data_IF_433463897029
#
_entry.id   IF_433463897029
#
_cell.length_a   1.000
_cell.length_b   1.000
_cell.length_c   1.000
_cell.angle_alpha   90.00
_cell.angle_beta   90.00
_cell.angle_gamma   90.00
#
_symmetry.space_group_name_H-M   'P 1'
#
loop_
_entity.id
_entity.type
_entity.pdbx_description
1 polymer ?
#
# COMPACT_ATOMS: atom_id res chain seq x y z
N UNK A 1 43.13 55.08 24.18
CA UNK A 1 42.30 55.77 24.86
C UNK A 1 41.59 56.05 24.87
N UNK A 2 39.97 55.89 25.40
CA UNK A 2 39.55 54.44 25.57
C UNK A 2 38.20 54.08 25.17
N UNK A 3 37.86 52.97 24.78
CA UNK A 3 37.25 52.45 25.79
C UNK A 3 35.90 52.72 26.09
N UNK A 4 34.52 52.06 26.12
CA UNK A 4 34.26 50.71 26.74
C UNK A 4 32.89 50.71 25.83
N UNK A 5 32.76 49.43 25.37
CA UNK A 5 32.60 47.46 25.87
C UNK A 5 30.98 46.98 26.46
N UNK A 6 30.42 46.40 25.67
CA UNK A 6 30.25 44.92 25.72
C UNK A 6 29.10 44.69 24.73
N UNK A 7 29.13 43.34 23.64
CA UNK A 7 29.32 41.72 24.37
C UNK A 7 27.59 41.48 24.53
N UNK A 8 27.89 40.57 23.82
CA UNK A 8 26.76 39.33 23.75
C UNK A 8 27.34 38.53 22.15
N UNK A 9 27.52 37.27 22.45
CA UNK A 9 27.52 35.94 21.87
C UNK A 9 26.35 35.50 21.74
N UNK A 10 25.93 34.90 20.27
CA UNK A 10 24.45 33.43 20.75
C UNK A 10 24.17 32.94 19.62
N UNK A 11 24.68 32.15 18.71
CA UNK A 11 24.13 31.30 18.45
C UNK A 11 23.29 31.35 16.75
N UNK A 12 23.56 30.68 15.73
CA UNK A 12 23.32 30.22 14.80
C UNK A 12 22.46 29.31 14.77
N UNK A 13 20.95 28.99 14.61
CA UNK A 13 20.28 28.15 14.37
C UNK A 13 19.75 28.03 13.10
N UNK A 14 19.62 26.71 12.41
CA UNK A 14 19.43 26.96 11.11
C UNK A 14 17.71 26.22 11.41
N UNK A 15 17.13 27.13 10.69
CA UNK A 15 15.55 26.83 10.40
C UNK A 15 15.20 25.37 9.42
N UNK A 16 14.88 24.38 10.14
CA UNK A 16 14.11 22.84 9.18
C UNK A 16 13.04 23.68 8.88
N UNK A 17 13.06 23.74 7.76
CA UNK A 17 11.27 23.73 6.94
C UNK A 17 11.09 22.68 7.15
N UNK A 18 9.77 22.81 8.36
CA UNK A 18 8.43 22.03 8.59
C UNK A 18 7.55 22.01 7.71
N UNK A 19 7.25 20.98 7.33
CA UNK A 19 6.43 20.36 6.26
C UNK A 19 5.19 21.01 6.73
N UNK A 20 4.42 21.75 6.32
CA UNK A 20 2.62 22.33 6.25
C UNK A 20 1.86 21.25 6.34
N UNK A 21 1.75 20.31 7.31
CA UNK A 21 0.46 19.47 7.43
C UNK A 21 -0.68 20.28 7.14
N UNK A 22 -1.22 20.27 5.86
CA UNK A 22 -3.02 20.53 5.91
C UNK A 22 -3.80 19.82 6.12
N UNK A 23 -4.37 19.96 7.25
CA UNK A 23 -5.68 19.35 7.67
C UNK A 23 -6.52 20.92 7.91
N UNK A 24 -6.55 21.12 6.49
CA UNK A 24 -7.92 21.84 6.92
C UNK A 24 -8.69 21.19 7.13
N UNK A 25 -9.28 21.46 8.43
CA UNK A 25 -10.90 20.98 8.63
C UNK A 25 -12.23 21.08 7.75
N UNK A 26 -12.63 20.24 6.71
CA UNK A 26 -13.90 20.57 6.03
C UNK A 26 -15.06 19.93 6.31
N UNK A 27 -15.02 20.13 7.98
CA UNK A 27 -16.38 19.98 8.32
C UNK A 27 -17.40 21.02 8.50
N UNK A 28 -18.48 20.45 7.51
CA UNK A 28 -19.48 21.96 7.57
C UNK A 28 -19.64 22.52 8.70
N UNK A 29 -19.76 23.53 9.02
CA UNK A 29 -20.41 24.01 10.30
C UNK A 29 -22.18 23.42 10.79
N UNK A 30 -21.91 22.62 11.39
CA UNK A 30 -23.32 21.71 12.47
C UNK A 30 -23.89 20.88 11.55
N UNK A 31 -22.93 20.02 11.17
CA UNK A 31 -23.24 18.09 10.59
C UNK A 31 -22.30 17.21 11.18
N UNK A 32 -23.08 16.45 11.38
CA UNK A 32 -22.09 14.71 12.02
C UNK A 32 -20.70 14.71 10.91
N UNK A 33 -19.18 14.38 11.66
CA UNK A 33 -18.16 14.39 10.40
C UNK A 33 -18.71 13.02 9.83
N UNK A 34 -19.15 11.96 10.03
CA UNK A 34 -19.64 10.87 9.23
C UNK A 34 -20.90 10.68 9.30
N UNK A 35 -21.58 9.91 8.87
CA UNK A 35 -23.12 9.12 8.76
C UNK A 35 -23.05 8.03 10.25
N UNK A 36 -21.77 7.87 10.80
CA UNK A 36 -22.31 6.72 11.93
C UNK A 36 -22.78 6.70 13.06
N UNK A 37 -22.75 7.73 13.61
CA UNK A 37 -23.56 8.45 14.63
C UNK A 37 -25.40 8.25 14.01
N UNK A 38 -25.45 8.41 13.12
CA UNK A 38 -26.79 8.56 12.43
C UNK A 38 -26.91 6.94 11.93
N UNK A 39 -26.21 6.04 11.44
CA UNK A 39 -26.31 5.07 11.93
C UNK A 39 -26.72 4.20 12.77
N UNK A 40 -25.72 4.35 13.79
CA UNK A 40 -26.14 3.67 15.13
C UNK A 40 -27.20 4.19 15.98
N UNK A 41 -27.42 5.33 15.18
CA UNK A 41 -29.29 5.96 16.24
C UNK A 41 -29.92 4.86 15.25
N UNK A 42 -29.83 4.85 14.16
CA UNK A 42 -30.83 4.18 13.30
C UNK A 42 -30.81 2.44 13.56
N UNK A 43 -29.58 1.86 14.11
CA UNK A 43 -29.61 0.52 14.20
C UNK A 43 -30.29 0.39 15.52
N UNK A 44 -30.07 1.10 16.28
CA UNK A 44 -30.75 1.14 17.74
C UNK A 44 -31.91 1.24 17.92
N UNK A 45 -32.66 2.02 17.31
CA UNK A 45 -33.86 2.36 17.27
C UNK A 45 -34.83 0.96 16.13
N UNK A 46 -34.27 0.35 15.31
CA UNK A 46 -35.02 -0.68 14.35
C UNK A 46 -34.63 -2.30 14.98
N UNK A 47 -33.40 -2.31 15.85
CA UNK A 47 -33.79 -3.42 16.63
C UNK A 47 -34.91 -3.47 17.90
N UNK A 48 -34.80 -1.93 18.25
CA UNK A 48 -36.23 -1.88 19.84
C UNK A 48 -37.47 -1.83 18.79
N UNK A 49 -37.45 -1.70 18.09
CA UNK A 49 -39.14 -1.36 17.10
C UNK A 49 -38.76 -2.89 16.64
N UNK A 50 -38.21 -4.26 16.91
CA UNK A 50 -38.60 -5.16 16.13
C UNK A 50 -38.47 -5.71 14.55
N UNK A 51 -37.49 -4.92 13.68
CA UNK A 51 -37.58 -5.03 12.53
C UNK A 51 -36.65 -6.14 12.30
N UNK A 52 -35.29 -6.01 13.13
CA UNK A 52 -34.44 -6.51 12.61
C UNK A 52 -33.26 -7.20 14.31
N UNK A 53 -32.52 -8.04 13.65
CA UNK A 53 -31.97 -8.55 14.93
C UNK A 53 -30.47 -7.49 15.32
N UNK A 54 -29.88 -7.24 16.19
CA UNK A 54 -28.57 -6.97 16.16
C UNK A 54 -27.50 -7.18 15.09
N UNK A 55 -27.39 -7.83 14.63
CA UNK A 55 -26.33 -8.19 13.98
C UNK A 55 -26.57 -8.11 12.71
N UNK A 56 -27.74 -8.43 12.39
CA UNK A 56 -28.21 -7.86 10.91
C UNK A 56 -27.93 -6.37 10.37
N UNK A 57 -28.00 -5.58 11.45
CA UNK A 57 -27.70 -3.42 11.32
C UNK A 57 -26.72 -3.43 10.64
N UNK A 58 -25.77 -4.06 10.52
CA UNK A 58 -24.82 -3.49 9.07
C UNK A 58 -24.68 -3.50 7.76
N UNK A 59 -25.66 -4.63 7.75
CA UNK A 59 -26.50 -4.82 6.31
C UNK A 59 -27.61 -4.22 6.53
N UNK A 60 -28.48 -3.96 6.75
CA UNK A 60 -29.69 -2.97 6.99
C UNK A 60 -29.11 -1.35 6.82
N UNK A 61 -28.05 -1.18 7.75
CA UNK A 61 -27.09 0.44 7.65
C UNK A 61 -26.91 0.37 5.96
N UNK A 62 -26.15 -0.44 5.15
CA UNK A 62 -25.75 -0.70 3.71
C UNK A 62 -26.49 -0.62 2.66
N UNK A 63 -28.09 -1.29 3.15
CA UNK A 63 -29.19 -1.49 2.34
C UNK A 63 -29.44 0.22 2.05
N UNK A 64 -29.95 0.77 3.42
CA UNK A 64 -30.45 2.37 3.51
C UNK A 64 -29.53 3.36 3.13
N UNK A 65 -27.98 3.05 3.38
CA UNK A 65 -26.91 3.79 2.56
C UNK A 65 -26.78 4.00 1.22
N UNK A 66 -27.34 2.37 0.35
CA UNK A 66 -27.40 2.36 -0.63
C UNK A 66 -28.56 3.18 -1.30
N UNK A 67 -29.94 3.17 -0.94
CA UNK A 67 -30.94 3.66 -1.69
C UNK A 67 -30.58 5.56 -1.21
N UNK A 68 -29.76 5.80 -0.86
CA UNK A 68 -29.43 7.59 -0.33
C UNK A 68 -28.38 7.75 -1.28
N UNK A 69 -27.80 6.76 -1.97
CA UNK A 69 -26.35 7.18 -2.95
C UNK A 69 -26.68 7.65 -3.96
N UNK A 70 -26.06 8.55 -4.61
CA UNK A 70 -26.34 8.80 -6.29
C UNK A 70 -26.39 8.02 -6.88
N UNK A 71 -27.19 7.96 -8.32
CA UNK A 71 -27.27 6.62 -9.15
C UNK A 71 -25.72 7.37 -9.85
N UNK A 72 -25.59 5.98 -10.63
CA UNK A 72 -23.95 6.21 -11.44
C UNK A 72 -23.63 7.46 -12.27
N UNK A 73 -24.29 7.52 -12.72
CA UNK A 73 -24.42 8.44 -13.56
C UNK A 73 -24.40 10.03 -13.03
N UNK A 74 -25.41 10.63 -12.03
CA UNK A 74 -25.58 11.70 -11.74
C UNK A 74 -23.84 11.57 -10.72
N UNK A 75 -23.19 11.29 -10.47
CA UNK A 75 -21.91 10.57 -9.23
C UNK A 75 -20.84 10.92 -10.41
N UNK A 76 -21.02 10.41 -11.85
CA UNK A 76 -20.00 10.70 -12.97
C UNK A 76 -20.27 11.85 -13.45
N UNK A 77 -21.10 12.47 -13.56
CA UNK A 77 -21.38 14.02 -13.90
C UNK A 77 -20.52 15.29 -13.34
N UNK A 78 -21.54 14.78 -11.88
CA UNK A 78 -20.68 15.60 -10.82
C UNK A 78 -19.39 15.62 -11.02
N UNK A 79 -18.75 14.76 -11.25
CA UNK A 79 -17.24 14.30 -10.72
C UNK A 79 -17.18 14.86 -12.43
N UNK A 80 -17.51 14.70 -13.93
CA UNK A 80 -16.74 16.25 -14.93
C UNK A 80 -17.14 17.15 -15.15
N UNK A 81 -17.59 17.56 -14.10
CA UNK A 81 -18.45 18.97 -13.79
C UNK A 81 -17.12 19.71 -12.54
N UNK A 82 -17.11 19.02 -11.53
CA UNK A 82 -15.87 19.54 -11.01
C UNK A 82 -14.53 19.06 -11.24
N UNK A 83 -14.10 18.28 -12.60
CA UNK A 83 -12.69 18.18 -13.07
C UNK A 83 -12.57 19.12 -14.21
N UNK A 84 -13.67 19.56 -14.80
CA UNK A 84 -13.74 21.08 -15.86
C UNK A 84 -13.99 21.92 -15.08
N UNK A 85 -14.19 22.18 -13.82
CA UNK A 85 -14.01 23.78 -13.22
C UNK A 85 -12.83 23.70 -12.45
N UNK A 86 -12.88 22.38 -11.55
CA UNK A 86 -11.56 22.81 -10.82
C UNK A 86 -10.21 21.79 -10.61
N UNK A 87 -10.77 21.08 -11.62
CA UNK A 87 -9.08 20.31 -12.07
C UNK A 87 -9.15 18.72 -11.54
N UNK A 88 -8.69 17.62 -12.13
CA UNK A 88 -8.84 16.46 -11.71
C UNK A 88 -8.25 16.40 -10.26
N UNK A 89 -7.51 16.64 -9.45
CA UNK A 89 -7.41 17.07 -8.10
C UNK A 89 -8.73 17.08 -7.33
N UNK A 90 -9.19 18.19 -7.72
CA UNK A 90 -10.41 18.37 -6.83
C UNK A 90 -11.85 17.47 -7.16
N UNK A 91 -11.63 17.06 -8.03
CA UNK A 91 -12.63 15.97 -8.62
C UNK A 91 -12.35 14.63 -7.46
N UNK A 92 -11.17 14.52 -7.66
CA UNK A 92 -11.19 13.32 -6.83
C UNK A 92 -11.18 13.75 -5.35
N UNK A 93 -11.11 14.81 -4.37
CA UNK A 93 -11.22 14.88 -3.73
C UNK A 93 -13.13 14.90 -3.33
N UNK A 94 -13.57 15.20 -3.82
CA UNK A 94 -15.10 15.92 -4.04
C UNK A 94 -15.23 14.26 -3.62
N UNK A 95 -14.92 13.38 -5.00
CA UNK A 95 -15.37 11.74 -4.92
C UNK A 95 -15.03 11.38 -3.29
N UNK A 96 -14.21 11.26 -2.87
CA UNK A 96 -13.58 10.57 -1.39
C UNK A 96 -14.74 10.96 -0.76
N UNK A 97 -14.78 12.52 -0.52
CA UNK A 97 -15.82 12.85 0.45
C UNK A 97 -17.29 12.60 0.37
N UNK A 98 -17.75 12.15 -0.70
CA UNK A 98 -18.81 11.49 -1.53
C UNK A 98 -18.63 10.12 -1.18
N UNK A 99 -18.18 9.32 -1.11
CA UNK A 99 -17.43 7.88 -0.46
C UNK A 99 -17.18 8.01 1.32
N UNK A 100 -16.81 8.84 1.22
CA UNK A 100 -16.93 8.82 2.85
C UNK A 100 -18.31 9.43 3.44
N UNK A 101 -19.31 10.15 2.84
CA UNK A 101 -20.67 10.82 3.55
C UNK A 101 -21.59 9.52 3.25
N UNK A 102 -21.30 8.81 1.82
CA UNK A 102 -22.06 7.67 1.69
C UNK A 102 -21.58 5.94 2.48
N UNK A 103 -21.00 6.43 3.27
CA UNK A 103 -20.22 5.26 3.95
C UNK A 103 -19.41 3.98 3.35
N UNK A 104 -19.44 4.57 1.80
CA UNK A 104 -18.43 3.15 0.92
C UNK A 104 -17.21 3.06 1.85
N UNK A 105 -16.37 4.07 1.79
CA UNK A 105 -15.36 4.25 2.90
C UNK A 105 -15.78 4.24 4.07
N UNK A 106 -15.36 3.18 4.95
CA UNK A 106 -15.26 3.41 6.45
C UNK A 106 -14.65 3.98 7.64
N UNK A 107 -14.58 5.21 6.90
CA UNK A 107 -13.33 6.07 7.40
C UNK A 107 -13.10 6.19 9.10
N UNK A 108 -14.65 6.21 9.75
CA UNK A 108 -14.22 6.10 11.28
C UNK A 108 -14.13 4.82 12.06
N UNK A 109 -13.85 3.76 10.98
CA UNK A 109 -13.32 2.46 11.36
C UNK A 109 -11.68 2.74 11.35
N UNK A 110 -11.39 3.22 9.96
CA UNK A 110 -10.32 3.33 9.79
C UNK A 110 -9.13 4.35 10.83
N UNK A 111 -9.95 4.93 10.86
CA UNK A 111 -9.31 6.10 11.79
C UNK A 111 -9.02 5.57 13.11
N UNK A 112 -9.39 4.44 13.20
CA UNK A 112 -9.01 4.05 14.40
C UNK A 112 -7.80 3.05 15.04
N UNK A 113 -7.59 2.72 13.71
CA UNK A 113 -6.24 1.86 12.96
C UNK A 113 -5.21 2.35 14.06
N UNK A 114 -4.65 1.47 14.87
CA UNK A 114 -3.32 1.67 14.99
C UNK A 114 -2.28 1.85 14.07
N UNK A 115 -1.30 3.14 14.13
CA UNK A 115 -0.72 3.57 13.26
C UNK A 115 0.53 4.02 14.12
N UNK A 116 1.67 4.12 13.80
CA UNK A 116 3.29 4.49 14.11
C UNK A 116 4.34 4.19 12.62
N UNK A 117 5.38 4.74 13.14
CA UNK A 117 6.68 5.21 12.06
C UNK A 117 7.25 4.34 13.17
N UNK A 118 8.30 3.76 12.43
CA UNK A 118 9.75 3.10 12.91
C UNK A 118 10.48 2.27 11.81
N UNK A 119 11.63 2.42 11.80
CA UNK A 119 12.53 1.88 10.71
C UNK A 119 12.80 2.29 9.48
N UNK A 120 12.13 3.54 9.69
CA UNK A 120 11.44 4.35 8.35
C UNK A 120 10.41 3.89 7.45
N UNK A 121 9.78 3.13 8.15
CA UNK A 121 8.49 2.29 7.58
C UNK A 121 7.54 2.84 8.26
N UNK A 122 6.05 2.99 7.63
CA UNK A 122 4.94 3.11 8.49
C UNK A 122 4.35 1.85 8.38
N UNK A 123 3.62 1.76 9.97
CA UNK A 123 3.02 0.43 10.30
C UNK A 123 1.88 0.40 10.54
N UNK A 124 0.97 -0.23 10.69
CA UNK A 124 -0.84 0.15 10.65
C UNK A 124 -1.44 -1.22 10.89
N UNK A 125 -2.00 -1.50 11.68
CA UNK A 125 -2.85 -2.49 12.22
C UNK A 125 -4.41 -2.38 11.40
N UNK A 126 -5.09 -3.23 10.48
CA UNK A 126 -5.73 -2.79 10.12
C UNK A 126 -6.99 -3.73 10.76
N UNK A 127 -8.00 -3.31 11.45
CA UNK A 127 -9.16 -3.79 12.19
C UNK A 127 -10.17 -4.31 11.21
N UNK A 128 -10.39 -3.31 10.33
CA UNK A 128 -11.34 -3.28 9.34
C UNK A 128 -11.31 -4.54 8.64
N UNK A 129 -10.19 -5.06 7.69
CA UNK A 129 -9.70 -5.86 7.08
C UNK A 129 -9.83 -7.56 7.26
N UNK A 130 -10.95 -8.27 6.85
CA UNK A 130 -11.16 -9.72 7.28
C UNK A 130 -9.84 -10.62 7.18
N UNK A 131 -9.12 -11.46 7.99
CA UNK A 131 -7.89 -11.68 7.56
C UNK A 131 -8.05 -13.22 7.58
N UNK A 132 -7.29 -13.83 6.58
CA UNK A 132 -6.99 -15.21 6.01
C UNK A 132 -6.48 -15.87 6.54
N UNK A 133 -6.41 -16.53 7.74
CA UNK A 133 -5.25 -17.82 7.98
C UNK A 133 -4.88 -18.57 7.05
N UNK A 134 -5.16 -18.97 6.56
CA UNK A 134 -5.30 -19.89 4.99
C UNK A 134 -4.95 -19.50 3.89
N UNK A 135 -3.87 -19.45 2.80
CA UNK A 135 -3.68 -18.73 1.71
C UNK A 135 -4.63 -19.39 0.34
N UNK A 136 -4.81 -20.91 0.79
CA UNK A 136 -5.58 -21.16 -0.73
C UNK A 136 -7.38 -21.26 -0.26
N UNK A 137 -7.89 -20.08 0.93
CA UNK A 137 -8.75 -19.96 1.29
C UNK A 137 -8.87 -18.35 0.84
N UNK A 138 -7.83 -17.60 0.48
CA UNK A 138 -8.29 -16.42 -0.03
C UNK A 138 -7.72 -16.30 -1.34
N UNK A 139 -7.39 -17.52 -1.98
CA UNK A 139 -7.44 -17.46 -3.58
C UNK A 139 -9.01 -18.13 -3.92
N UNK A 140 -9.39 -19.41 -3.11
CA UNK A 140 -11.03 -19.86 -3.26
C UNK A 140 -12.52 -18.32 -2.68
N UNK A 141 -11.90 -17.80 -2.15
CA UNK A 141 -12.69 -16.01 -1.69
C UNK A 141 -12.77 -15.60 -3.35
N UNK A 142 -11.55 -15.43 -3.61
CA UNK A 142 -11.68 -14.82 -4.86
C UNK A 142 -11.97 -15.89 -6.34
N UNK A 143 -12.09 -16.94 -6.60
CA UNK A 143 -12.49 -17.78 -7.70
C UNK A 143 -13.93 -17.47 -7.71
N UNK A 144 -13.89 -17.83 -9.50
CA UNK A 144 -15.24 -17.25 -9.83
C UNK A 144 -16.10 -18.27 -10.56
N UNK A 145 -16.17 -19.81 -9.47
CA UNK A 145 -16.73 -20.66 -10.45
C UNK A 145 -18.22 -20.55 -10.61
N UNK A 146 -18.61 -20.06 -11.53
CA UNK A 146 -20.25 -19.48 -12.35
C UNK A 146 -21.04 -18.52 -11.25
N UNK A 147 -20.03 -17.53 -10.67
CA UNK A 147 -20.83 -16.17 -10.47
C UNK A 147 -21.39 -14.89 -11.23
N UNK A 148 -21.90 -14.01 -11.15
CA UNK A 148 -22.04 -12.75 -11.57
C UNK A 148 -22.50 -11.60 -10.33
N UNK A 149 -21.57 -10.64 -10.20
CA UNK A 149 -20.30 -10.58 -10.99
C UNK A 149 -18.97 -11.08 -11.33
N UNK A 150 -18.51 -11.39 -12.28
CA UNK A 150 -17.48 -12.69 -11.97
C UNK A 150 -16.23 -12.59 -11.14
N UNK A 151 -15.83 -11.27 -10.72
CA UNK A 151 -14.91 -11.54 -9.21
C UNK A 151 -15.19 -9.90 -8.77
N UNK A 152 -14.64 -10.08 -7.22
CA UNK A 152 -15.01 -9.04 -6.27
C UNK A 152 -14.80 -7.17 -7.04
N UNK A 153 -14.20 -7.18 -7.48
CA UNK A 153 -13.40 -6.00 -8.15
C UNK A 153 -14.42 -5.56 -10.00
N UNK A 154 -15.03 -6.39 -10.09
CA UNK A 154 -15.47 -6.01 -11.11
C UNK A 154 -16.51 -5.09 -11.75
N UNK A 155 -16.56 -4.16 -12.94
CA UNK A 155 -17.60 -3.21 -12.77
C UNK A 155 -19.01 -3.54 -12.66
N UNK A 156 -19.17 -4.26 -12.52
CA UNK A 156 -21.01 -5.20 -12.39
C UNK A 156 -21.07 -5.19 -10.63
N UNK A 157 -19.98 -5.05 -9.98
CA UNK A 157 -20.48 -4.97 -8.56
C UNK A 157 -20.76 -3.09 -8.23
N UNK A 158 -20.57 -2.39 -8.86
CA UNK A 158 -20.98 -1.04 -8.68
C UNK A 158 -22.86 -0.87 -8.57
N UNK A 159 -22.73 -0.66 -7.07
CA UNK A 159 -24.88 -0.49 -6.84
C UNK A 159 -25.20 -2.03 -6.85
N UNK A 160 -24.49 -2.93 -7.21
CA UNK A 160 -24.76 -4.34 -6.81
C UNK A 160 -25.22 -5.06 -5.49
N UNK A 161 -26.70 -4.80 -5.19
CA UNK A 161 -27.07 -5.52 -4.02
C UNK A 161 -26.97 -7.16 -3.74
N UNK A 162 -26.38 -8.05 -4.71
CA UNK A 162 -26.56 -9.30 -4.73
C UNK A 162 -24.57 -9.80 -4.10
N UNK A 163 -24.04 -8.48 -3.94
CA UNK A 163 -22.27 -8.79 -2.81
C UNK A 163 -22.76 -7.72 -2.41
N UNK A 164 -23.70 -6.76 -1.61
CA UNK A 164 -23.44 -6.20 -0.73
C UNK A 164 -22.49 -4.62 -1.04
N UNK A 165 -22.76 -4.31 -2.56
CA UNK A 165 -22.07 -3.02 -3.12
C UNK A 165 -22.94 -2.06 -3.29
N UNK A 166 -23.79 -2.15 -2.52
CA UNK A 166 -25.07 -0.95 -3.03
C UNK A 166 -24.09 0.56 -2.65
N UNK A 167 -23.56 0.70 -1.91
CA UNK A 167 -22.75 2.04 -1.83
C UNK A 167 -21.89 2.36 -2.58
N UNK A 168 -21.33 1.37 -3.58
CA UNK A 168 -20.11 1.48 -4.13
C UNK A 168 -20.65 2.23 -5.67
N UNK A 169 -19.54 2.98 -5.91
CA UNK A 169 -19.31 4.14 -7.01
C UNK A 169 -18.04 4.32 -7.53
N UNK A 170 -17.99 4.11 -8.91
CA UNK A 170 -17.00 4.07 -9.33
C UNK A 170 -16.75 5.71 -10.24
N UNK A 171 -15.65 5.76 -10.86
CA UNK A 171 -15.19 6.82 -11.63
C UNK A 171 -14.63 6.50 -13.02
N UNK A 172 -14.86 6.52 -14.51
CA UNK A 172 -14.21 6.11 -15.77
C UNK A 172 -13.04 6.57 -15.59
N UNK A 173 -11.60 5.87 -16.37
CA UNK A 173 -10.49 6.31 -16.35
C UNK A 173 -10.44 6.13 -17.89
N UNK A 174 -9.53 6.79 -18.31
CA UNK A 174 -8.95 6.02 -20.05
C UNK A 174 -7.41 5.79 -19.50
N UNK A 175 -6.64 5.12 -19.99
CA UNK A 175 -5.62 4.08 -20.12
C UNK A 175 -5.04 3.70 -20.98
N UNK A 176 -3.90 4.16 -21.80
CA UNK A 176 -3.95 3.32 -22.97
C UNK A 176 -4.62 3.62 -23.79
N UNK A 177 -5.68 4.27 -24.16
CA UNK A 177 -6.94 4.57 -25.03
C UNK A 177 -7.83 3.56 -24.75
N UNK A 178 -7.64 2.63 -22.96
CA UNK A 178 -8.62 1.36 -22.89
C UNK A 178 -9.49 2.00 -22.21
N UNK A 179 -10.47 1.21 -21.81
CA UNK A 179 -11.63 1.68 -20.97
C UNK A 179 -11.35 0.95 -19.08
N UNK A 180 -10.72 2.17 -18.08
CA UNK A 180 -10.57 1.55 -16.93
C UNK A 180 -12.00 2.10 -15.99
N UNK A 181 -11.70 1.71 -14.68
CA UNK A 181 -12.73 2.66 -13.55
C UNK A 181 -11.94 2.71 -12.46
N UNK A 182 -11.99 3.58 -11.62
CA UNK A 182 -11.15 3.78 -10.44
C UNK A 182 -12.16 4.01 -9.27
N UNK A 183 -12.26 3.48 -8.27
CA UNK A 183 -12.66 2.70 -7.26
C UNK A 183 -12.06 2.75 -5.73
N UNK A 184 -12.36 4.00 -4.73
CA UNK A 184 -11.67 3.89 -3.97
C UNK A 184 -11.84 2.54 -2.49
N UNK A 185 -10.61 2.31 -1.95
CA UNK A 185 -11.32 0.98 -1.52
C UNK A 185 -12.06 1.46 0.27
N UNK A 186 -12.91 0.72 0.41
CA UNK A 186 -14.01 0.61 1.54
C UNK A 186 -13.13 0.44 2.61
N UNK A 187 -11.58 -0.05 2.66
CA UNK A 187 -10.70 -0.38 3.70
C UNK A 187 -9.80 -0.05 3.86
N UNK A 188 -9.35 1.26 3.21
CA UNK A 188 -8.61 2.30 2.93
C UNK A 188 -7.25 1.46 3.30
N UNK A 189 -5.73 1.49 3.32
CA UNK A 189 -4.76 1.35 3.82
C UNK A 189 -3.77 2.64 4.16
N UNK A 190 -4.08 3.31 3.31
CA UNK A 190 -3.75 4.64 3.32
C UNK A 190 -5.05 6.25 2.87
N UNK A 191 -4.38 7.46 2.90
CA UNK A 191 -5.53 8.53 2.00
C UNK A 191 -5.51 8.34 1.26
N UNK A 192 -6.83 8.17 1.07
CA UNK A 192 -7.39 8.42 -0.44
C UNK A 192 -7.10 7.05 -1.35
N UNK A 193 -6.59 5.90 -0.44
CA UNK A 193 -6.57 4.47 -0.78
C UNK A 193 -7.77 3.97 -2.13
N UNK A 194 -7.10 3.79 -3.57
CA UNK A 194 -8.20 2.97 -4.15
C UNK A 194 -7.19 1.93 -5.02
N UNK A 195 -8.26 1.48 -6.43
CA UNK A 195 -7.74 0.82 -7.37
C UNK A 195 -8.34 1.26 -8.65
N UNK A 196 -7.67 1.53 -9.70
CA UNK A 196 -7.88 1.65 -11.41
C UNK A 196 -7.76 0.22 -11.85
N UNK A 197 -9.20 -0.25 -12.07
CA UNK A 197 -9.65 -1.31 -12.43
C UNK A 197 -9.98 -1.82 -14.31
N UNK A 198 -9.21 -2.60 -15.06
CA UNK A 198 -10.05 -2.85 -16.06
C UNK A 198 -10.99 -2.91 -16.22
N UNK A 199 -11.93 -2.07 -17.44
CA UNK A 199 -13.30 -2.89 -17.57
C UNK A 199 -13.42 -4.02 -18.20
N UNK A 200 -12.73 -4.35 -19.13
CA UNK A 200 -12.32 -6.03 -18.90
C UNK A 200 -11.74 -6.92 -18.02
N UNK A 201 -12.70 -7.92 -17.41
CA UNK A 201 -12.21 -8.77 -17.34
C UNK A 201 -10.89 -9.37 -17.63
N UNK A 202 -9.81 -9.26 -17.35
CA UNK A 202 -8.95 -9.83 -17.94
C UNK A 202 -7.79 -10.22 -16.74
N UNK A 203 -6.76 -11.46 -17.01
CA UNK A 203 -5.58 -11.63 -16.04
C UNK A 203 -5.16 -10.36 -15.69
N UNK A 204 -4.30 -10.04 -14.61
CA UNK A 204 -3.41 -9.04 -14.39
C UNK A 204 -2.29 -9.11 -15.49
N UNK A 205 -1.04 -8.52 -15.68
CA UNK A 205 -0.57 -8.71 -16.51
C UNK A 205 0.74 -7.37 -16.20
N UNK A 206 1.98 -7.01 -16.36
CA UNK A 206 3.04 -6.02 -16.08
C UNK A 206 3.56 -6.13 -17.41
N UNK A 207 3.88 -5.17 -18.44
CA UNK A 207 4.66 -5.34 -19.46
C UNK A 207 4.89 -3.81 -20.14
N UNK A 208 5.20 -3.22 -21.02
CA UNK A 208 5.40 -1.89 -21.29
C UNK A 208 4.47 -1.03 -21.59
N UNK A 209 3.35 -1.30 -21.73
CA UNK A 209 1.82 -0.76 -22.12
C UNK A 209 1.50 -0.36 -20.62
N UNK A 210 1.85 -1.08 -19.43
CA UNK A 210 1.38 -0.86 -17.80
C UNK A 210 2.40 0.38 -17.74
N UNK A 211 3.58 0.69 -18.08
CA UNK A 211 4.15 2.13 -17.93
C UNK A 211 3.01 2.86 -18.27
N UNK A 212 2.78 3.08 -19.65
CA UNK A 212 1.91 4.29 -20.03
C UNK A 212 0.49 4.33 -19.54
N UNK A 213 0.33 3.21 -18.94
CA UNK A 213 -1.42 3.23 -18.59
C UNK A 213 -0.79 3.77 -16.96
N UNK A 214 0.00 3.63 -16.51
CA UNK A 214 0.42 4.46 -14.88
C UNK A 214 0.82 5.77 -14.96
N UNK A 215 1.42 6.42 -16.29
CA UNK A 215 1.46 7.80 -16.59
C UNK A 215 0.66 8.42 -16.85
N UNK A 216 -0.53 7.51 -18.07
CA UNK A 216 -2.18 8.59 -18.20
C UNK A 216 -2.70 8.95 -16.47
N UNK A 217 -2.52 7.51 -15.65
CA UNK A 217 -3.49 8.29 -14.43
C UNK A 217 -2.64 9.26 -13.97
N UNK A 218 -1.28 9.29 -13.42
CA UNK A 218 -1.08 10.26 -12.85
C UNK A 218 -0.63 12.08 -13.47
N UNK A 219 -0.81 11.75 -14.71
CA UNK A 219 -0.99 13.07 -16.00
C UNK A 219 -2.40 13.31 -15.89
N UNK A 220 -3.34 12.84 -14.93
CA UNK A 220 -5.01 13.33 -15.17
C UNK A 220 -4.85 13.43 -13.60
N UNK A 221 -3.96 12.71 -12.65
CA UNK A 221 -4.35 13.30 -10.77
C UNK A 221 -2.81 13.51 -10.54
N UNK A 222 -2.34 14.44 -10.46
CA UNK A 222 -0.49 14.52 -10.65
C UNK A 222 -0.19 14.50 -9.21
N UNK A 223 -1.50 14.94 -8.05
CA UNK A 223 -1.39 14.43 -6.69
C UNK A 223 -1.06 12.73 -5.87
N UNK A 224 -1.44 12.07 -6.57
CA UNK A 224 -1.75 10.89 -6.28
C UNK A 224 -0.59 9.94 -7.17
N UNK A 225 -0.08 8.41 -6.09
CA UNK A 225 0.89 7.72 -7.33
C UNK A 225 -0.52 6.41 -7.90
N UNK A 226 0.27 6.46 -8.48
CA UNK A 226 -0.35 5.02 -9.06
C UNK A 226 0.73 3.54 -9.50
N UNK A 227 0.21 2.46 -9.06
CA UNK A 227 1.09 1.21 -9.42
C UNK A 227 0.61 0.07 -9.59
N UNK A 228 1.70 -1.20 -9.87
CA UNK A 228 0.89 -2.48 -10.21
C UNK A 228 1.66 -3.64 -9.13
N UNK A 229 1.03 -4.51 -8.92
CA UNK A 229 1.87 -5.67 -8.27
C UNK A 229 2.31 -6.64 -9.12
N UNK A 230 3.40 -7.05 -9.12
CA UNK A 230 4.06 -8.16 -9.97
C UNK A 230 2.42 -9.13 -10.34
N UNK A 231 2.84 -9.34 -11.60
CA UNK A 231 1.78 -10.55 -12.15
C UNK A 231 2.69 -12.14 -12.00
N UNK A 232 2.64 -12.20 -10.79
CA UNK A 232 2.87 -13.75 -10.22
C UNK A 232 2.06 -13.77 -8.83
N UNK A 233 1.94 -15.41 -8.71
CA UNK A 233 1.72 -15.87 -7.65
C UNK A 233 2.18 -16.01 -6.46
N UNK A 234 1.85 -16.16 -5.34
CA UNK A 234 2.69 -15.74 -3.93
C UNK A 234 3.50 -14.11 -3.25
N UNK A 235 3.51 -13.36 -4.45
CA UNK A 235 4.46 -12.32 -4.35
C UNK A 235 3.57 -11.35 -3.94
N UNK A 236 2.13 -10.94 -2.96
CA UNK A 236 1.69 -10.09 -2.56
C UNK A 236 0.05 -9.35 -3.64
N UNK A 237 -0.03 -10.19 -5.14
CA UNK A 237 -1.11 -10.25 -5.67
C UNK A 237 -2.68 -10.71 -5.34
N UNK A 238 -3.18 -9.93 -4.69
CA UNK A 238 -4.84 -10.49 -3.95
C UNK A 238 -5.74 -11.30 -5.44
N UNK A 239 -5.71 -10.19 -6.22
CA UNK A 239 -6.71 -10.63 -7.23
C UNK A 239 -5.91 -10.20 -8.53
N UNK A 240 -5.12 -11.70 -8.90
CA UNK A 240 -4.58 -11.67 -9.62
C UNK A 240 -5.00 -12.06 -11.42
N UNK A 241 -6.85 -12.86 -11.00
CA UNK A 241 -7.32 -12.71 -11.77
C UNK A 241 -8.25 -12.07 -12.76
N UNK A 242 -8.18 -10.67 -12.60
CA UNK A 242 -9.05 -9.34 -12.76
C UNK A 242 -7.65 -8.07 -12.66
N UNK A 243 -7.13 -7.55 -13.93
CA UNK A 243 -6.17 -6.28 -14.17
C UNK A 243 -6.46 -5.31 -13.58
N UNK A 244 -5.58 -4.90 -12.40
CA UNK A 244 -5.67 -3.19 -11.82
C UNK A 244 -4.57 -2.97 -11.41
N UNK A 245 -4.88 -1.52 -11.13
CA UNK A 245 -3.60 -0.96 -10.34
C UNK A 245 -4.33 -0.20 -8.92
N UNK A 246 -2.97 -0.16 -7.72
CA UNK A 246 -3.59 0.86 -6.78
C UNK A 246 -3.10 1.77 -6.47
N UNK A 247 -3.39 2.59 -5.71
CA UNK A 247 -2.75 4.24 -5.53
C UNK A 247 -3.75 5.12 -4.71
N UNK A 248 -3.34 5.75 -4.30
CA UNK A 248 -4.05 7.23 -3.98
C UNK A 248 -2.84 8.37 -3.63
N UNK A 249 -3.38 9.44 -3.07
CA UNK A 249 -3.28 10.06 -2.21
C UNK A 249 -1.88 10.70 -1.08
N UNK A 250 -1.68 9.51 -0.64
CA UNK A 250 -0.95 9.53 0.33
C UNK A 250 0.62 9.18 -0.15
N UNK A 251 2.13 9.97 0.16
CA UNK A 251 3.58 9.61 0.20
C UNK A 251 3.78 8.55 0.45
N UNK A 252 4.28 7.11 0.28
CA UNK A 252 4.82 5.99 0.83
C UNK A 252 6.09 6.46 1.45
N UNK A 253 6.68 5.85 2.06
CA UNK A 253 8.09 6.00 2.33
C UNK A 253 8.96 5.61 1.09
N UNK A 254 9.12 4.45 0.40
CA UNK A 254 9.85 4.39 -0.58
C UNK A 254 9.93 5.67 -1.78
N UNK A 255 8.79 6.27 -1.42
CA UNK A 255 8.89 7.59 -2.57
C UNK A 255 9.62 8.68 -1.95
N UNK A 256 9.64 8.77 -0.53
CA UNK A 256 10.82 9.38 -0.06
C UNK A 256 11.98 8.96 0.59
N UNK A 257 12.12 8.10 -0.16
CA UNK A 257 13.79 7.11 0.23
C UNK A 257 14.63 7.92 -0.62
N UNK A 258 15.95 8.80 -0.12
CA UNK A 258 16.88 8.79 -1.26
C UNK A 258 17.78 7.97 -2.11
N UNK A 259 18.62 8.75 -2.93
CA UNK A 259 19.44 7.48 -3.59
C UNK A 259 20.45 7.12 -3.02
N UNK A 260 20.94 6.06 -2.93
CA UNK A 260 22.06 5.19 -2.93
C UNK A 260 23.32 5.02 -3.52
N UNK A 261 22.51 5.22 -5.13
CA UNK A 261 23.60 5.79 -6.07
C UNK A 261 23.11 6.12 -7.32
N UNK A 262 23.59 6.53 -7.91
CA UNK A 262 22.57 7.16 -9.11
C UNK A 262 23.13 7.32 -10.40
N UNK A 263 22.82 6.66 -11.73
CA UNK A 263 23.10 6.40 -13.34
C UNK A 263 22.41 7.12 -13.88
N UNK A 264 23.55 7.42 -14.72
CA UNK A 264 23.02 8.02 -16.09
C UNK A 264 22.67 7.08 -17.17
N UNK A 265 21.71 7.58 -18.00
CA UNK A 265 21.69 6.69 -19.66
C UNK A 265 21.70 7.59 -20.33
N UNK A 266 22.90 6.79 -21.13
CA UNK A 266 23.46 7.58 -22.08
C UNK A 266 22.89 8.12 -23.60
N UNK A 267 22.16 6.99 -23.92
CA UNK A 267 20.75 7.30 -25.11
C UNK A 267 19.63 8.04 -24.38
N UNK A 268 19.19 8.89 -23.34
CA UNK A 268 18.72 9.10 -22.45
C UNK A 268 19.30 10.58 -21.60
N UNK A 269 20.08 12.00 -21.92
CA UNK A 269 20.60 12.71 -21.20
C UNK A 269 19.72 13.60 -20.39
N UNK A 270 18.99 12.93 -20.20
CA UNK A 270 17.95 13.88 -19.25
C UNK A 270 17.03 12.90 -18.07
N UNK A 271 17.62 11.65 -18.42
CA UNK A 271 17.13 11.02 -17.48
C UNK A 271 18.08 9.76 -16.17
N UNK A 272 17.94 9.90 -15.29
CA UNK A 272 18.45 8.99 -14.41
C UNK A 272 17.88 7.62 -13.97
N UNK A 273 18.31 7.23 -13.71
CA UNK A 273 18.45 5.50 -12.80
C UNK A 273 19.03 5.72 -11.20
N UNK A 274 18.18 5.38 -10.51
CA UNK A 274 18.53 4.91 -8.94
C UNK A 274 18.10 4.29 -8.24
N UNK A 275 19.34 3.56 -7.82
CA UNK A 275 19.50 2.55 -6.55
C UNK A 275 18.63 3.39 -5.48
N UNK A 276 17.72 3.17 -4.77
CA UNK A 276 17.27 3.80 -3.56
C UNK A 276 17.80 3.05 -2.25
N UNK A 277 18.00 4.11 -1.16
CA UNK A 277 18.35 3.44 0.15
C UNK A 277 17.10 3.06 0.61
N UNK A 278 16.97 1.81 0.26
CA UNK A 278 15.58 1.02 0.47
C UNK A 278 15.89 -0.16 0.77
N UNK A 279 15.35 -1.29 2.04
CA UNK A 279 16.01 -2.61 2.45
C UNK A 279 15.38 -3.16 0.93
N UNK A 280 14.21 -3.29 0.97
CA UNK A 280 14.15 -4.17 -0.95
C UNK A 280 14.71 -3.86 -1.75
N UNK A 281 14.95 -4.48 -3.34
CA UNK A 281 15.74 -4.24 -4.11
C UNK A 281 14.54 -3.54 -5.45
N UNK A 282 14.87 -2.13 -5.40
CA UNK A 282 14.56 -1.23 -6.58
C UNK A 282 15.00 -0.27 -6.98
N UNK A 283 14.71 0.03 -8.25
CA UNK A 283 15.37 0.88 -9.25
C UNK A 283 14.21 2.24 -9.29
N UNK A 284 14.52 3.32 -9.28
CA UNK A 284 13.69 4.47 -9.80
C UNK A 284 14.53 4.98 -10.93
N UNK A 285 13.34 5.38 -11.80
CA UNK A 285 13.68 5.85 -13.51
C UNK A 285 13.35 7.13 -13.20
N UNK A 286 13.84 8.15 -13.14
CA UNK A 286 13.31 10.28 -12.95
C UNK A 286 13.84 10.92 -14.08
N UNK A 287 12.71 11.39 -15.42
CA UNK A 287 13.05 11.97 -16.37
C UNK A 287 11.58 13.14 -16.51
N UNK A 288 12.08 14.63 -17.00
CA UNK A 288 10.51 14.76 -17.78
C UNK A 288 10.14 14.18 -18.79
N UNK A 289 10.35 13.33 -19.50
CA UNK A 289 10.53 12.75 -20.59
C UNK A 289 9.65 11.30 -20.67
N UNK A 290 8.46 11.40 -20.71
CA UNK A 290 7.13 10.53 -20.64
C UNK A 290 7.90 9.14 -21.04
N UNK A 291 8.28 9.35 -22.71
CA UNK A 291 8.47 8.17 -23.26
C UNK A 291 10.07 7.72 -22.81
N UNK A 292 11.02 8.44 -22.27
CA UNK A 292 12.57 8.01 -21.94
C UNK A 292 11.82 7.66 -20.55
N UNK A 293 11.02 7.67 -19.97
CA UNK A 293 10.44 6.69 -18.50
C UNK A 293 10.16 5.29 -18.74
N UNK A 294 9.27 5.37 -20.08
CA UNK A 294 8.82 3.57 -20.47
C UNK A 294 10.01 3.25 -21.16
N UNK A 295 10.55 3.85 -21.81
CA UNK A 295 11.62 3.04 -22.43
C UNK A 295 12.93 2.48 -21.35
N UNK A 296 12.89 3.54 -20.38
CA UNK A 296 14.54 2.90 -19.74
C UNK A 296 13.93 1.87 -18.99
N UNK A 297 12.47 2.20 -18.42
CA UNK A 297 11.77 0.67 -17.52
C UNK A 297 11.38 0.24 -17.95
N UNK A 298 11.20 -0.31 -19.24
CA UNK A 298 11.17 -1.73 -20.16
C UNK A 298 12.20 -2.52 -20.37
N UNK A 299 13.32 -1.55 -20.97
CA UNK A 299 14.43 -2.44 -20.56
C UNK A 299 14.99 -2.90 -19.22
N UNK A 300 15.07 -2.40 -18.09
CA UNK A 300 15.07 -2.72 -16.78
C UNK A 300 14.05 -4.24 -16.50
N UNK A 301 13.14 -3.82 -17.04
CA UNK A 301 11.95 -4.95 -16.99
C UNK A 301 12.43 -6.28 -17.59
N UNK A 302 12.73 -5.81 -18.81
CA UNK A 302 12.83 -7.56 -19.95
C UNK A 302 14.02 -7.60 -18.94
N UNK A 303 15.05 -7.10 -19.28
CA UNK A 303 16.17 -7.64 -18.22
C UNK A 303 16.37 -8.66 -16.99
N UNK A 304 15.36 -8.13 -16.06
CA UNK A 304 15.06 -8.73 -14.99
C UNK A 304 14.37 -9.84 -15.01
N UNK A 305 13.62 -9.87 -16.31
CA UNK A 305 12.44 -11.07 -16.19
C UNK A 305 13.35 -12.37 -17.12
N UNK A 306 14.52 -11.61 -17.13
CA UNK A 306 15.86 -12.77 -17.91
C UNK A 306 17.06 -13.00 -17.16
N UNK A 307 17.08 -12.81 -16.00
CA UNK A 307 17.92 -12.54 -15.20
C UNK A 307 18.05 -14.00 -14.46
N UNK A 308 19.15 -14.88 -14.41
CA UNK A 308 19.28 -15.87 -13.36
C UNK A 308 20.89 -15.39 -12.19
N UNK A 309 20.34 -16.29 -11.65
CA UNK A 309 22.11 -15.93 -10.54
C UNK A 309 21.45 -17.34 -9.41
N UNK A 310 22.11 -18.26 -10.12
CA UNK A 310 21.89 -19.44 -8.87
C UNK A 310 22.86 -19.27 -7.51
N UNK A 311 23.64 -18.21 -7.72
CA UNK A 311 24.30 -18.05 -6.09
C UNK A 311 23.44 -17.57 -5.18
N UNK A 312 22.77 -16.58 -5.90
CA UNK A 312 21.52 -15.41 -5.42
C UNK A 312 20.19 -16.50 -4.79
N UNK A 313 19.94 -17.68 -5.32
CA UNK A 313 18.70 -18.55 -5.31
C UNK A 313 17.81 -17.92 -6.39
N UNK A 314 18.30 -17.18 -7.55
CA UNK A 314 17.35 -16.52 -8.94
C UNK A 314 17.38 -17.46 -9.65
N UNK A 315 16.10 -17.76 -10.22
CA UNK A 315 15.78 -17.97 -11.78
C UNK A 315 14.65 -17.53 -12.39
N UNK A 316 14.81 -17.26 -13.48
CA UNK A 316 14.14 -16.70 -13.84
C UNK A 316 12.67 -17.17 -14.35
N UNK A 317 12.58 -18.26 -14.70
CA UNK A 317 11.98 -19.53 -14.81
C UNK A 317 12.10 -20.61 -13.73
N UNK A 318 10.82 -21.40 -13.68
CA UNK A 318 11.06 -22.54 -13.06
C UNK A 318 11.10 -23.84 -14.20
N UNK A 319 11.59 -25.30 -13.24
CA UNK A 319 11.18 -26.18 -14.20
C UNK A 319 10.35 -26.75 -15.15
N UNK A 320 9.18 -26.27 -14.85
CA UNK A 320 8.15 -25.79 -16.51
C UNK A 320 8.37 -24.83 -16.63
N UNK A 321 9.06 -24.12 -17.09
CA UNK A 321 9.40 -22.94 -17.93
C UNK A 321 8.54 -21.83 -17.68
N UNK A 322 7.55 -21.67 -16.06
CA UNK A 322 6.49 -20.75 -16.13
C UNK A 322 7.73 -19.61 -15.17
N UNK A 323 7.47 -18.18 -15.46
CA UNK A 323 8.03 -16.98 -15.10
C UNK A 323 8.19 -17.17 -13.66
N UNK A 324 9.06 -16.64 -13.17
CA UNK A 324 9.50 -16.52 -11.92
C UNK A 324 10.19 -15.38 -11.64
N UNK A 325 10.55 -13.97 -12.56
CA UNK A 325 10.95 -12.74 -12.14
C UNK A 325 10.09 -11.55 -12.70
N UNK A 326 9.41 -10.79 -12.06
CA UNK A 326 8.59 -9.66 -12.44
C UNK A 326 9.09 -8.40 -11.66
N UNK A 327 7.97 -7.19 -12.14
CA UNK A 327 8.80 -5.95 -11.60
C UNK A 327 7.23 -5.66 -11.85
N UNK A 328 7.22 -4.77 -9.92
CA UNK A 328 6.42 -4.32 -9.56
C UNK A 328 6.13 -2.38 -9.33
N UNK A 329 5.87 -2.06 -10.38
CA UNK A 329 5.90 -0.51 -10.88
C UNK A 329 4.98 0.51 -10.25
N UNK A 330 5.55 1.47 -9.67
CA UNK A 330 4.50 2.84 -9.22
C UNK A 330 5.03 4.05 -9.60
N UNK A 331 4.31 4.72 -9.93
CA UNK A 331 4.46 5.86 -10.81
C UNK A 331 4.00 7.18 -10.05
N UNK A 332 5.06 8.02 -10.07
CA UNK A 332 4.45 9.64 -9.37
C UNK A 332 5.05 10.80 -10.06
N UNK A 333 4.28 11.84 -10.23
CA UNK A 333 4.87 12.95 -10.48
C UNK A 333 5.36 13.99 -9.58
N UNK A 334 6.53 14.23 -9.60
CA UNK A 334 7.38 15.50 -8.30
C UNK A 334 7.78 16.61 -9.12
N UNK A 335 8.67 17.49 -8.09
CA UNK A 335 9.30 18.49 -8.66
C UNK A 335 10.30 17.93 -9.65
N UNK A 336 10.90 16.64 -9.58
CA UNK A 336 11.67 16.30 -10.75
C UNK A 336 11.32 15.69 -12.03
N UNK A 337 9.85 15.57 -11.91
CA UNK A 337 9.60 15.18 -13.41
C UNK A 337 8.74 13.86 -12.86
N UNK A 338 8.55 12.95 -13.91
CA UNK A 338 7.67 11.57 -13.57
C UNK A 338 9.08 11.13 -12.85
N UNK A 339 8.59 9.87 -11.65
CA UNK A 339 9.16 9.46 -11.20
C UNK A 339 8.82 7.95 -11.09
N UNK A 340 9.41 7.07 -11.86
CA UNK A 340 8.76 5.44 -11.83
C UNK A 340 9.64 4.33 -11.18
N UNK A 341 9.34 4.20 -9.92
CA UNK A 341 10.04 2.99 -9.21
C UNK A 341 9.33 1.57 -9.56
N UNK A 342 10.74 0.64 -9.83
CA UNK A 342 10.04 -0.78 -10.46
C UNK A 342 10.94 -1.38 -8.73
N UNK A 343 9.84 -1.87 -8.48
CA UNK A 343 10.44 -2.90 -7.24
C UNK A 343 10.75 -4.55 -7.82
N UNK A 344 11.59 -5.19 -8.08
CA UNK A 344 12.29 -6.22 -8.01
C UNK A 344 11.83 -7.75 -7.51
N UNK A 345 11.39 -8.16 -7.95
CA UNK A 345 10.13 -9.14 -7.69
C UNK A 345 10.47 -10.71 -8.27
N UNK A 346 10.46 -12.01 -7.46
CA UNK A 346 10.56 -13.24 -8.02
C UNK A 346 9.79 -14.38 -6.84
N UNK A 347 9.51 -15.19 -7.30
CA UNK A 347 8.72 -15.57 -6.62
C UNK A 347 9.19 -17.31 -6.57
N UNK A 348 10.64 -17.46 -7.11
CA UNK A 348 10.79 -18.98 -6.92
C UNK A 348 10.61 -19.39 -5.31
N UNK A 349 10.74 -20.43 -5.44
CA UNK A 349 10.43 -21.22 -3.91
C UNK A 349 12.12 -22.54 -3.88
N UNK A 350 11.72 -23.32 -2.44
CA UNK A 350 12.83 -23.87 -1.75
C UNK A 350 12.55 -24.69 -1.64
N UNK A 351 13.30 -26.05 -0.72
CA UNK A 351 12.71 -26.84 0.36
C UNK A 351 12.70 -26.23 1.40
N UNK A 352 13.85 -25.57 1.65
CA UNK A 352 13.59 -24.79 2.89
C UNK A 352 12.45 -23.57 2.73
N UNK A 353 12.13 -23.22 2.17
CA UNK A 353 10.92 -21.99 1.96
C UNK A 353 10.01 -22.15 0.94
N UNK A 354 9.29 -22.97 1.48
CA UNK A 354 8.19 -23.38 0.14
C UNK A 354 7.09 -22.34 -0.61
N UNK A 355 6.98 -21.62 1.10
CA UNK A 355 5.89 -20.42 0.26
C UNK A 355 6.68 -19.53 -0.56
N UNK A 356 8.25 -19.41 -0.49
CA UNK A 356 8.73 -18.40 -1.65
C UNK A 356 10.14 -18.07 -0.77
N UNK A 357 11.47 -18.18 -1.54
CA UNK A 357 12.60 -17.60 -1.23
C UNK A 357 12.60 -15.90 -0.42
N UNK A 358 11.76 -15.22 -1.70
CA UNK A 358 11.70 -13.81 -1.69
C UNK A 358 10.52 -13.16 -0.59
N UNK A 359 10.17 -13.84 0.27
CA UNK A 359 8.70 -13.73 1.19
C UNK A 359 9.03 -13.79 2.61
N UNK A 360 8.19 -13.21 3.09
CA UNK A 360 7.85 -13.18 5.04
C UNK A 360 8.26 -14.95 4.86
N UNK A 361 9.59 -15.12 5.90
CA UNK A 361 9.86 -16.41 6.13
C UNK A 361 9.24 -16.78 7.48
N UNK A 362 9.32 -17.82 7.91
CA UNK A 362 8.33 -18.43 9.48
C UNK A 362 8.49 -18.39 10.15
N UNK A 363 9.55 -17.42 10.83
CA UNK A 363 9.59 -16.56 11.91
C UNK A 363 9.12 -14.89 12.19
N UNK A 364 8.85 -14.97 11.15
CA UNK A 364 8.13 -13.98 11.15
C UNK A 364 6.48 -13.81 10.94
N UNK A 365 5.90 -15.45 10.52
CA UNK A 365 4.52 -15.50 10.45
C UNK A 365 3.37 -15.03 11.53
N UNK A 366 3.80 -15.20 12.53
CA UNK A 366 3.13 -14.68 13.76
C UNK A 366 2.56 -13.20 13.71
N UNK A 367 3.53 -12.01 13.60
CA UNK A 367 3.48 -11.04 12.78
C UNK A 367 2.59 -11.02 11.03
N UNK A 368 3.43 -11.31 10.45
CA UNK A 368 3.05 -11.12 9.35
C UNK A 368 3.07 -12.58 8.10
N UNK A 369 1.92 -13.22 8.04
CA UNK A 369 2.29 -14.39 7.13
C UNK A 369 1.71 -13.98 5.58
N UNK A 370 0.77 -13.53 5.16
CA UNK A 370 0.83 -12.83 4.41
C UNK A 370 1.54 -11.97 3.54
N UNK A 371 2.02 -12.68 1.57
CA UNK A 371 2.58 -11.69 0.75
C UNK A 371 2.07 -10.89 0.57
N UNK A 372 3.96 -10.08 0.40
CA UNK A 372 3.81 -8.44 0.68
C UNK A 372 3.43 -7.54 -0.52
N UNK A 373 2.73 -7.16 -0.50
CA UNK A 373 1.82 -6.68 -1.66
C UNK A 373 2.54 -5.19 -2.00
N UNK A 374 2.58 -4.36 -3.30
CA UNK A 374 3.33 -3.37 -3.33
C UNK A 374 3.14 -2.57 -2.11
N UNK A 375 2.16 -2.02 -1.64
CA UNK A 375 1.82 -1.41 -0.49
C UNK A 375 3.09 -1.26 0.49
N UNK A 376 3.01 -2.68 0.64
CA UNK A 376 3.93 -2.47 1.85
C UNK A 376 5.44 -3.26 1.58
N UNK A 377 6.02 -3.47 0.27
CA UNK A 377 6.85 -3.57 -0.49
C UNK A 377 8.06 -1.73 -0.45
N UNK A 378 6.71 -1.21 -0.75
CA UNK A 378 7.01 0.68 -0.47
C UNK A 378 6.58 1.46 0.93
N UNK A 379 6.52 0.37 1.71
CA UNK A 379 6.85 0.71 3.51
C UNK A 379 6.20 0.89 4.04
N UNK A 380 5.11 0.96 3.87
CA UNK A 380 3.15 1.08 4.31
C UNK A 380 3.10 -0.57 4.95
N UNK A 381 3.05 -0.85 5.99
CA UNK A 381 2.80 -2.70 7.02
C UNK A 381 1.46 -2.05 6.95
N UNK A 382 0.47 -3.50 6.38
CA UNK A 382 -0.61 -3.10 7.00
C UNK A 382 -0.72 -4.84 7.26
N UNK A 383 -0.87 -4.56 8.47
CA UNK A 383 -0.96 -5.37 9.95
C UNK A 383 -1.97 -6.26 9.73
N UNK A 384 -2.62 -7.12 10.61
CA UNK A 384 -3.96 -7.91 10.76
C UNK A 384 -4.13 -7.94 12.29
N UNK A 385 -5.53 -7.26 12.36
CA UNK A 385 -6.26 -6.38 13.42
C UNK A 385 -5.95 -7.70 14.42
N UNK A 386 -5.86 -8.92 14.40
CA UNK A 386 -5.84 -10.33 15.48
C UNK A 386 -4.50 -9.71 16.55
N UNK A 387 -3.46 -9.15 15.69
CA UNK A 387 -2.12 -8.52 16.60
C UNK A 387 -2.76 -7.77 17.88
N UNK A 388 -3.83 -6.89 18.03
CA UNK A 388 -4.08 -5.69 18.79
C UNK A 388 -3.61 -6.80 19.83
N UNK A 389 -4.88 -7.45 20.10
CA UNK A 389 -5.49 -8.49 20.96
C UNK A 389 -3.82 -9.59 21.44
N UNK A 390 -3.30 -9.60 20.71
CA UNK A 390 -2.05 -10.54 20.82
C UNK A 390 -0.83 -9.87 21.55
N UNK A 391 -0.50 -8.76 20.88
CA UNK A 391 0.57 -7.74 21.76
C UNK A 391 0.28 -7.18 23.09
N UNK A 392 -1.28 -6.92 22.96
CA UNK A 392 -1.74 -6.69 24.57
C UNK A 392 -1.10 -7.62 25.59
N UNK A 393 -1.39 -8.90 25.26
CA UNK A 393 -0.68 -9.60 25.98
C UNK A 393 0.37 -10.06 25.92
N UNK A 394 1.34 -9.87 25.19
CA UNK A 394 2.88 -9.68 25.77
C UNK A 394 2.97 -8.48 26.59
N UNK A 395 2.23 -7.42 26.41
CA UNK A 395 2.53 -6.36 27.53
C UNK A 395 2.21 -6.36 28.46
N UNK A 396 1.23 -6.90 28.71
CA UNK A 396 0.90 -7.64 30.38
C UNK A 396 1.56 -8.27 30.65
N UNK A 397 2.18 -9.71 30.26
CA UNK A 397 3.17 -10.19 30.49
C UNK A 397 4.17 -9.77 30.83
N UNK A 398 5.01 -9.51 29.81
CA UNK A 398 6.23 -8.23 30.18
C UNK A 398 6.33 -7.58 31.33
N UNK A 399 5.19 -6.65 31.49
CA UNK A 399 4.76 -5.62 33.07
C UNK A 399 4.86 -6.58 33.80
N UNK A 400 4.20 -7.52 34.37
CA UNK A 400 3.89 -8.55 35.44
C UNK A 400 5.03 -9.13 35.37
N UNK A 401 6.26 -9.22 34.54
CA UNK A 401 7.62 -10.28 34.65
C UNK A 401 6.96 -11.73 34.56
N UNK A 402 6.33 -12.12 33.88
CA UNK A 402 5.59 -13.51 33.79
C UNK A 402 6.11 -14.05 32.29
N UNK A 403 6.60 -15.42 31.80
CA UNK A 403 6.87 -15.88 30.82
C UNK A 403 5.82 -15.72 29.32
N UNK A 404 5.86 -15.87 28.52
CA UNK A 404 5.15 -15.68 27.21
C UNK A 404 4.27 -16.82 27.34
N UNK A 405 2.91 -16.03 27.01
CA UNK A 405 1.49 -16.49 26.70
C UNK A 405 1.50 -17.77 26.35
N UNK A 406 0.62 -19.15 26.79
CA UNK A 406 0.53 -20.30 25.83
C UNK A 406 0.21 -19.88 24.53
N UNK A 407 -0.69 -19.04 24.61
CA UNK A 407 -1.74 -18.51 23.39
C UNK A 407 -1.14 -17.67 22.41
N UNK A 408 0.34 -17.33 23.13
CA UNK A 408 1.26 -16.42 22.05
C UNK A 408 2.27 -17.21 21.82
N UNK A 409 2.40 -18.57 22.11
CA UNK A 409 3.48 -19.71 21.90
C UNK A 409 4.53 -19.20 20.64
N UNK A 410 3.51 -18.99 19.73
CA UNK A 410 4.55 -18.45 17.93
C UNK A 410 5.24 -17.28 17.90
N UNK A 411 5.06 -16.55 19.00
CA UNK A 411 5.57 -15.31 19.41
C UNK A 411 7.24 -14.79 19.79
N UNK A 412 7.87 -16.86 19.85
CA UNK A 412 8.96 -16.86 20.72
C UNK A 412 10.14 -16.09 20.41
N UNK A 413 10.58 -15.46 19.38
CA UNK A 413 11.56 -15.08 18.83
C UNK A 413 11.45 -13.33 19.42
N UNK A 414 10.28 -12.75 18.68
CA UNK A 414 9.51 -11.74 19.04
C UNK A 414 10.11 -11.38 20.88
N UNK A 415 9.39 -11.99 21.36
CA UNK A 415 9.40 -12.55 22.91
C UNK A 415 11.12 -12.25 23.44
N UNK A 416 11.83 -12.82 22.85
CA UNK A 416 13.07 -13.37 23.25
C UNK A 416 14.15 -11.62 22.49
N UNK A 417 13.25 -11.40 21.93
CA UNK A 417 14.43 -9.33 21.52
C UNK A 417 13.24 -8.79 22.24
N UNK A 418 12.16 -8.79 22.32
CA UNK A 418 11.68 -7.71 23.25
C UNK A 418 12.49 -7.74 25.01
N UNK A 419 12.01 -9.15 25.43
CA UNK A 419 13.00 -9.13 26.52
C UNK A 419 14.34 -9.03 27.08
N UNK A 420 15.17 -9.39 26.36
CA UNK A 420 16.36 -8.53 25.80
C UNK A 420 16.70 -6.98 25.85
N UNK A 421 15.85 -6.07 24.70
CA UNK A 421 15.53 -4.79 24.35
C UNK A 421 15.22 -4.34 26.24
N UNK A 422 14.47 -5.09 26.70
CA UNK A 422 13.90 -4.18 27.96
C UNK A 422 14.24 -4.51 28.84
N UNK A 423 15.56 -5.02 29.04
CA UNK A 423 16.38 -5.48 30.25
C UNK A 423 15.99 -5.24 31.62
N UNK A 424 14.66 -6.04 31.62
CA UNK A 424 13.68 -6.48 33.02
C UNK A 424 13.33 -4.71 32.82
N UNK A 425 13.09 -4.29 32.52
CA UNK A 425 12.30 -2.85 32.38
C UNK A 425 10.58 -3.25 32.11
N UNK A 426 9.86 -2.75 33.37
CA UNK A 426 8.47 -2.80 33.51
C UNK A 426 7.82 -1.99 33.02
N UNK A 427 8.05 -1.04 32.77
CA UNK A 427 7.45 0.47 32.90
C UNK A 427 6.46 -0.24 31.30
N UNK A 428 5.06 0.29 31.28
CA UNK A 428 4.38 0.01 30.29
C UNK A 428 4.27 1.02 29.45
N UNK A 429 4.92 2.39 29.21
CA UNK A 429 5.23 2.79 28.10
C UNK A 429 6.54 2.51 27.38
N UNK A 430 7.23 2.27 28.21
CA UNK A 430 8.72 1.79 27.97
C UNK A 430 8.65 -0.20 26.89
N UNK A 431 7.85 -0.77 27.52
CA UNK A 431 7.20 -1.95 26.80
C UNK A 431 6.37 -1.73 25.67
N UNK A 432 5.49 -0.56 25.73
CA UNK A 432 4.54 0.06 24.28
C UNK A 432 5.69 0.05 23.25
N UNK A 433 6.54 1.04 23.85
CA UNK A 433 7.34 1.19 22.98
C UNK A 433 8.17 0.98 22.13
N UNK A 434 9.00 -0.69 22.80
CA UNK A 434 9.77 -1.23 22.31
C UNK A 434 8.62 -2.59 21.49
N UNK A 435 7.35 -3.07 21.60
CA UNK A 435 6.47 -3.33 20.75
C UNK A 435 6.52 -2.75 19.36
N UNK A 436 6.30 -1.39 19.54
CA UNK A 436 6.31 -0.72 18.33
C UNK A 436 7.57 -1.01 17.93
N UNK A 437 8.67 -0.81 18.26
CA UNK A 437 9.72 -0.73 17.65
C UNK A 437 10.25 -1.86 16.78
N UNK A 438 9.77 -2.96 17.99
CA UNK A 438 10.45 -4.39 17.51
C UNK A 438 9.22 -5.11 16.24
N UNK A 439 7.98 -4.46 16.24
CA UNK A 439 7.37 -4.41 15.16
C UNK A 439 7.69 -4.01 13.54
N UNK A 440 8.28 -2.77 13.83
CA UNK A 440 9.32 -1.80 12.41
C UNK A 440 10.32 -2.75 12.42
N UNK A 441 11.10 -3.29 13.22
CA UNK A 441 12.32 -3.89 12.83
C UNK A 441 11.70 -5.37 12.06
N UNK A 442 10.56 -6.18 12.90
CA UNK A 442 10.23 -7.48 12.06
C UNK A 442 10.07 -7.22 10.33
N UNK A 443 9.10 -6.17 10.20
CA UNK A 443 8.90 -5.42 8.65
C UNK A 443 9.65 -4.86 7.86
N UNK A 444 10.83 -4.39 8.66
CA UNK A 444 12.21 -4.20 7.93
C UNK A 444 12.71 -5.52 7.40
N UNK A 445 13.14 -6.08 8.61
CA UNK A 445 13.53 -7.80 8.13
C UNK A 445 12.84 -8.77 6.86
N UNK A 446 11.64 -8.24 7.14
CA UNK A 446 10.88 -8.90 5.93
C UNK A 446 10.90 -8.08 4.73
N UNK A 447 11.16 -6.96 4.60
CA UNK A 447 11.37 -6.80 2.95
C UNK A 447 13.20 -6.68 3.10
N UNK A 448 13.68 -7.23 4.03
CA UNK A 448 14.86 -7.59 3.34
C UNK A 448 15.51 -8.94 2.82
N UNK A 449 13.77 -10.18 3.71
CA UNK A 449 13.54 -10.99 3.00
C UNK A 449 13.57 -10.72 1.50
N UNK A 450 12.39 -10.22 1.03
CA UNK A 450 11.94 -10.14 -0.18
C UNK A 450 12.38 -9.73 -0.93
N UNK A 451 13.96 -9.10 -0.79
CA UNK A 451 15.06 -8.46 -1.60
C UNK A 451 15.35 -9.34 -2.61
N UNK A 452 15.34 -8.90 -3.86
CA UNK A 452 16.33 -10.19 -4.75
C UNK A 452 17.76 -10.19 -4.53
N UNK A 453 18.38 -9.09 -4.74
CA UNK A 453 19.68 -8.66 -4.38
C UNK A 453 19.75 -8.27 -3.10
N UNK A 454 20.62 -9.34 -2.63
CA UNK A 454 20.98 -9.13 -0.55
C UNK A 454 22.17 -7.96 -0.62
N UNK A 455 22.84 -7.81 -1.72
CA UNK A 455 23.79 -6.85 -1.55
C UNK A 455 23.93 -5.96 -3.01
N UNK A 456 23.47 -4.10 -2.50
CA UNK A 456 23.17 -3.13 -3.44
C UNK A 456 24.34 -2.97 -4.63
N UNK A 457 25.83 -3.85 -4.31
CA UNK A 457 26.49 -3.82 -5.24
C UNK A 457 26.30 -4.74 -6.91
N UNK A 458 25.67 -5.78 -6.22
CA UNK A 458 24.95 -6.39 -7.75
C UNK A 458 24.13 -5.59 -8.33
N UNK A 459 22.73 -4.77 -7.49
CA UNK A 459 21.86 -4.08 -8.48
C UNK A 459 22.80 -2.97 -9.26
N UNK A 460 24.07 -2.30 -8.88
CA UNK A 460 24.47 -1.55 -9.76
C UNK A 460 25.54 -2.39 -10.99
N UNK A 461 26.05 -3.64 -10.69
CA UNK A 461 26.23 -4.67 -11.54
C UNK A 461 25.46 -4.97 -12.73
N UNK A 462 24.01 -5.22 -12.03
CA UNK A 462 23.18 -5.41 -13.12
C UNK A 462 23.08 -4.25 -13.99
N UNK A 463 22.60 -3.18 -13.51
CA UNK A 463 22.34 -1.75 -14.43
C UNK A 463 23.15 -0.93 -15.06
N UNK A 464 24.62 -1.58 -14.49
CA UNK A 464 26.33 -1.17 -15.58
C UNK A 464 25.80 -2.20 -16.25
N UNK A 465 25.50 -3.55 -16.30
CA UNK A 465 25.16 -4.48 -17.72
C UNK A 465 24.46 -3.75 -18.41
N UNK A 466 23.34 -3.50 -18.30
CA UNK A 466 22.30 -2.42 -18.97
C UNK A 466 22.85 -1.16 -20.15
N UNK A 467 24.69 -1.09 -19.61
CA UNK A 467 24.73 0.15 -20.22
C UNK A 467 24.78 1.58 -19.37
N UNK A 468 24.00 1.30 -18.55
CA UNK A 468 24.20 2.70 -17.39
C UNK A 468 25.30 3.29 -16.99
N UNK A 469 25.49 4.41 -16.59
CA UNK A 469 26.83 4.45 -16.33
C UNK A 469 26.86 5.48 -14.95
N UNK A 470 26.93 5.06 -13.97
CA UNK A 470 27.49 5.03 -12.60
C UNK A 470 27.68 6.73 -12.40
N UNK A 471 27.07 7.92 -11.55
CA UNK A 471 27.78 9.14 -11.79
C UNK A 471 28.61 9.44 -10.41
#
# INVERSE_FOLDING_TARGET
>A
MPAEGSGIAGQAGGEADRGRDGTASDAPAGGYAYPNTLLADFRTAAVAAGLFEPDEGPVYADIVMGLLSGTPSSIEDSFEETEGTDGGMEAMHWFYRYCVANNYVKKAVLDKNPRFDSHGLVITINMAKPEFKNMKKAAAGNSVAGGYPKCTICHENEGFAGRNKRTLRTIPVTLGGEEWFWQFSPYGYFHQHGICVNRTHTPMHVDRDTFGHLLDFVDRFPGYFLGCNAALPRIGGSVLAHDHYQGGGELLPMHKAAAWATFAVPDFPDTVVEILDWPGTAARVVSKNRDAIVEVSDRIRLAWQGYDDAAADIASHDVDGNRQSAVSPSAIITDRGYEMSLIFRNNAVSEQYPEGIFHAHPEFWPIKQEPIGLIEAQGLFILPGRLVEQLGKLEDALAAGEGLPEDCADFQLQWSELAAALDGNRNRDAIHAAVQDELGSVCERILGNTAVFKDKHTTVSFLEALGFVRQ
#
